data_IF_088576379802
#
_entry.id   IF_088576379802
#
_cell.length_a   1.000
_cell.length_b   1.000
_cell.length_c   1.000
_cell.angle_alpha   90.00
_cell.angle_beta   90.00
_cell.angle_gamma   90.00
#
_symmetry.space_group_name_H-M   'P 1'
#
loop_
_entity.id
_entity.type
_entity.pdbx_description
1 polymer ?
#
# COMPACT_ATOMS: atom_id res chain seq x y z
N UNK A 1 43.49 0.87 -46.33
CA UNK A 1 43.45 -0.19 -45.19
C UNK A 1 42.41 0.01 -44.14
N UNK A 2 41.46 1.22 -44.55
CA UNK A 2 41.17 1.88 -43.20
C UNK A 2 39.67 2.21 -43.86
N UNK A 3 39.28 2.06 -45.32
CA UNK A 3 38.29 1.68 -45.99
C UNK A 3 37.37 0.22 -45.87
N UNK A 4 38.28 -0.84 -45.76
CA UNK A 4 37.55 -2.34 -45.80
C UNK A 4 37.07 -2.15 -43.93
N UNK A 5 37.90 -1.77 -43.26
CA UNK A 5 37.44 -1.81 -42.43
C UNK A 5 35.60 -1.08 -41.79
N UNK A 6 35.33 -0.28 -42.46
CA UNK A 6 34.57 0.56 -41.58
C UNK A 6 33.02 0.18 -42.93
N UNK A 7 33.21 -0.48 -43.99
CA UNK A 7 32.38 -1.15 -44.53
C UNK A 7 32.17 -2.58 -43.90
N UNK A 8 32.97 -3.60 -43.32
CA UNK A 8 32.80 -4.30 -42.61
C UNK A 8 31.32 -3.81 -41.01
N UNK A 9 32.25 -2.98 -40.45
CA UNK A 9 31.65 -2.22 -39.35
C UNK A 9 29.69 -1.95 -39.52
N UNK A 10 29.94 -1.13 -40.95
CA UNK A 10 28.34 -0.88 -41.40
C UNK A 10 27.96 -1.97 -42.06
N UNK A 11 28.08 -2.66 -42.42
CA UNK A 11 26.95 -3.93 -43.20
C UNK A 11 26.70 -5.22 -41.73
N UNK A 12 27.87 -5.21 -40.32
CA UNK A 12 27.75 -5.80 -39.92
C UNK A 12 26.34 -4.83 -38.83
N UNK A 13 26.39 -3.89 -38.55
CA UNK A 13 25.26 -2.76 -37.92
C UNK A 13 23.93 -2.87 -38.97
N UNK A 14 23.85 -2.87 -40.27
CA UNK A 14 22.68 -3.38 -40.96
C UNK A 14 22.43 -4.81 -40.88
N UNK A 15 22.93 -5.20 -41.02
CA UNK A 15 22.92 -7.11 -40.08
C UNK A 15 22.11 -7.04 -38.90
N UNK A 16 22.43 -6.52 -38.04
CA UNK A 16 22.45 -6.66 -36.75
C UNK A 16 20.81 -5.47 -36.39
N UNK A 17 20.49 -4.64 -37.15
CA UNK A 17 18.93 -3.84 -37.53
C UNK A 17 18.07 -5.03 -38.50
N UNK A 18 18.87 -5.57 -39.68
CA UNK A 18 17.67 -6.01 -40.31
C UNK A 18 17.18 -7.43 -39.38
N UNK A 19 18.06 -7.64 -38.60
CA UNK A 19 17.97 -9.62 -37.63
C UNK A 19 16.94 -8.39 -36.65
N UNK A 20 16.89 -7.56 -35.82
CA UNK A 20 16.12 -6.62 -35.05
C UNK A 20 14.91 -6.39 -35.90
N UNK A 21 15.06 -6.00 -36.77
CA UNK A 21 13.66 -5.33 -37.91
C UNK A 21 12.34 -6.59 -38.06
N UNK A 22 13.26 -7.79 -37.71
CA UNK A 22 12.15 -9.36 -38.21
C UNK A 22 11.58 -9.70 -36.75
N UNK A 23 11.60 -9.07 -35.52
CA UNK A 23 10.99 -9.25 -34.56
C UNK A 23 9.71 -9.16 -34.50
N UNK A 24 8.71 -9.57 -34.22
CA UNK A 24 7.08 -9.66 -34.68
C UNK A 24 6.89 -9.15 -33.05
N UNK A 25 5.76 -8.32 -32.96
CA UNK A 25 5.08 -7.97 -31.51
C UNK A 25 4.76 -9.43 -31.14
N UNK A 26 4.20 -9.72 -31.12
CA UNK A 26 3.86 -11.53 -30.82
C UNK A 26 4.64 -12.01 -30.38
N UNK A 27 5.93 -12.30 -31.47
CA UNK A 27 7.12 -12.88 -30.98
C UNK A 27 8.02 -11.82 -29.56
N UNK A 28 7.53 -11.14 -29.44
CA UNK A 28 8.41 -10.21 -28.22
C UNK A 28 7.22 -10.55 -26.95
N UNK A 29 6.21 -10.46 -27.25
CA UNK A 29 4.68 -10.88 -26.10
C UNK A 29 5.27 -12.18 -25.71
N UNK A 30 5.28 -13.11 -26.52
CA UNK A 30 5.79 -14.72 -26.35
C UNK A 30 6.60 -14.72 -25.06
N UNK A 31 7.79 -14.21 -25.97
CA UNK A 31 9.36 -14.13 -25.22
C UNK A 31 9.01 -13.47 -23.53
N UNK A 32 8.61 -12.71 -23.52
CA UNK A 32 8.18 -11.78 -22.26
C UNK A 32 6.94 -12.19 -21.36
N UNK A 33 6.32 -13.23 -21.85
CA UNK A 33 5.19 -13.85 -21.13
C UNK A 33 5.91 -15.56 -20.80
N UNK A 34 6.79 -15.89 -21.47
CA UNK A 34 7.81 -16.89 -20.64
C UNK A 34 8.28 -16.63 -20.20
N UNK A 35 9.70 -15.73 -20.53
CA UNK A 35 9.91 -14.97 -18.73
C UNK A 35 9.65 -14.26 -17.46
N UNK A 36 8.34 -14.04 -17.69
CA UNK A 36 8.09 -13.94 -16.00
C UNK A 36 7.65 -14.85 -15.42
N UNK A 37 7.68 -15.77 -15.90
CA UNK A 37 6.82 -17.00 -15.22
C UNK A 37 8.55 -17.90 -14.90
N UNK A 38 9.76 -16.96 -14.80
CA UNK A 38 10.72 -17.70 -14.16
C UNK A 38 10.49 -16.34 -12.93
N UNK A 39 11.32 -17.21 -11.79
CA UNK A 39 11.37 -16.07 -10.94
C UNK A 39 12.69 -15.49 -10.80
N UNK A 40 12.14 -14.17 -10.63
CA UNK A 40 13.18 -12.79 -10.71
C UNK A 40 12.48 -11.43 -10.55
N UNK A 41 12.93 -10.55 -10.76
CA UNK A 41 12.69 -9.06 -10.44
C UNK A 41 12.71 -8.78 -12.05
N UNK A 42 11.48 -9.31 -12.59
CA UNK A 42 11.04 -8.70 -14.07
C UNK A 42 10.02 -7.21 -14.26
N UNK A 43 10.14 -6.45 -13.12
CA UNK A 43 9.23 -5.37 -13.33
C UNK A 43 9.30 -4.19 -14.35
N UNK A 44 10.13 -4.21 -15.24
CA UNK A 44 10.67 -3.63 -16.20
C UNK A 44 9.86 -4.14 -17.33
N UNK A 45 10.22 -5.83 -17.71
CA UNK A 45 9.70 -6.50 -18.31
C UNK A 45 7.69 -6.66 -18.14
N UNK A 46 7.78 -7.09 -17.25
CA UNK A 46 5.71 -7.06 -17.05
C UNK A 46 5.80 -6.01 -17.11
N UNK A 47 5.59 -4.52 -16.60
CA UNK A 47 5.39 -3.39 -16.98
C UNK A 47 4.88 -2.99 -18.66
N UNK A 48 6.10 -3.23 -19.48
CA UNK A 48 6.21 -3.34 -21.28
C UNK A 48 5.16 -4.26 -21.80
N UNK A 49 5.14 -5.18 -20.95
CA UNK A 49 4.29 -6.56 -21.73
C UNK A 49 3.14 -5.81 -21.61
N UNK A 50 2.32 -5.36 -20.19
CA UNK A 50 1.54 -5.01 -19.91
C UNK A 50 0.76 -3.87 -21.18
N UNK A 51 1.96 -3.06 -21.16
CA UNK A 51 2.02 -1.79 -22.31
C UNK A 51 1.74 -2.64 -23.61
N UNK A 52 2.24 -3.51 -23.64
CA UNK A 52 2.29 -4.35 -25.46
C UNK A 52 1.03 -4.76 -25.26
N UNK A 53 0.32 -5.70 -24.35
CA UNK A 53 -0.60 -5.82 -24.33
C UNK A 53 -2.01 -5.19 -24.45
N UNK A 54 -2.00 -3.98 -23.86
CA UNK A 54 -3.02 -3.11 -24.01
C UNK A 54 -3.61 -2.50 -25.45
N UNK A 55 -2.01 -2.04 -25.76
CA UNK A 55 -2.14 -1.47 -27.20
C UNK A 55 -2.12 -2.18 -28.48
N UNK A 56 -2.15 -3.73 -28.33
CA UNK A 56 -2.43 -5.04 -29.24
C UNK A 56 -4.09 -5.23 -29.30
N UNK A 57 -4.75 -4.78 -28.11
CA UNK A 57 -6.02 -5.01 -27.75
C UNK A 57 -6.37 -6.19 -27.16
N UNK A 58 -5.27 -6.37 -26.54
CA UNK A 58 -5.55 -8.00 -26.19
C UNK A 58 -5.39 -8.05 -24.54
N UNK A 59 -6.22 -6.54 -24.25
CA UNK A 59 -6.77 -6.44 -22.58
C UNK A 59 -7.19 -7.57 -21.87
N UNK A 60 -8.17 -8.52 -22.10
CA UNK A 60 -8.23 -9.98 -21.56
C UNK A 60 -6.83 -10.90 -21.24
N UNK A 61 -6.14 -10.55 -22.11
CA UNK A 61 -4.48 -11.47 -21.50
C UNK A 61 -3.91 -10.33 -20.13
N UNK A 62 -3.70 -9.25 -19.89
CA UNK A 62 -3.60 -8.88 -19.14
C UNK A 62 -3.59 -9.35 -17.59
N UNK A 63 -4.87 -10.12 -17.17
CA UNK A 63 -4.94 -10.44 -15.82
C UNK A 63 -4.34 -11.96 -15.29
N UNK A 64 -4.40 -12.25 -16.88
CA UNK A 64 -3.45 -13.57 -16.55
C UNK A 64 -1.67 -13.47 -16.50
N UNK A 65 -1.41 -12.50 -16.97
CA UNK A 65 0.49 -12.06 -17.00
C UNK A 65 0.46 -11.43 -15.66
N UNK A 66 -0.61 -10.57 -15.02
CA UNK A 66 -0.29 -10.15 -13.75
C UNK A 66 -0.22 -11.22 -12.90
N UNK A 67 -1.27 -12.35 -12.74
CA UNK A 67 -1.68 -13.51 -12.13
C UNK A 67 -0.38 -14.72 -11.90
N UNK A 68 0.38 -14.75 -13.31
CA UNK A 68 1.30 -15.50 -13.06
C UNK A 68 2.27 -15.00 -12.88
N UNK A 69 3.15 -13.59 -12.92
CA UNK A 69 4.36 -13.18 -12.49
C UNK A 69 4.12 -12.77 -11.11
N UNK A 70 2.89 -12.43 -10.14
CA UNK A 70 2.56 -12.38 -8.89
C UNK A 70 2.81 -13.85 -7.94
N UNK A 71 2.49 -15.05 -9.14
CA UNK A 71 2.27 -16.36 -8.43
C UNK A 71 3.96 -16.78 -8.21
N UNK A 72 4.80 -16.62 -9.44
CA UNK A 72 5.42 -16.98 -10.31
C UNK A 72 6.79 -16.34 -8.84
N UNK A 73 6.42 -14.92 -8.27
CA UNK A 73 7.62 -14.54 -7.52
C UNK A 73 6.28 -13.80 -6.48
N UNK A 74 6.35 -14.74 -5.63
CA UNK A 74 5.35 -14.77 -4.17
C UNK A 74 5.36 -13.70 -3.21
N UNK A 75 7.06 -13.67 -2.90
CA UNK A 75 7.67 -12.89 -1.79
C UNK A 75 8.17 -11.29 -2.72
N UNK A 76 7.98 -11.08 -4.11
CA UNK A 76 7.86 -9.92 -4.25
C UNK A 76 6.97 -8.91 -4.66
N UNK A 77 6.82 -8.49 -3.99
CA UNK A 77 6.22 -7.29 -3.57
C UNK A 77 5.15 -6.88 -4.81
N UNK A 78 5.92 -5.77 -5.93
CA UNK A 78 5.63 -5.29 -6.86
C UNK A 78 4.43 -6.22 -7.84
N UNK A 79 4.84 -7.62 -7.60
CA UNK A 79 4.08 -8.60 -8.50
C UNK A 79 2.70 -8.89 -8.20
N UNK A 80 2.72 -8.40 -6.76
CA UNK A 80 1.16 -8.41 -6.12
C UNK A 80 0.54 -6.85 -6.02
N UNK A 81 1.19 -5.62 -6.38
CA UNK A 81 1.31 -4.33 -6.33
C UNK A 81 0.30 -4.31 -7.81
N UNK A 82 1.03 -4.40 -8.72
CA UNK A 82 1.01 -4.57 -10.26
C UNK A 82 -0.27 -5.41 -10.60
N UNK A 83 -0.98 -6.48 -10.23
CA UNK A 83 -2.41 -7.06 -10.48
C UNK A 83 -3.34 -6.31 -9.27
N UNK A 84 -3.44 -5.77 -8.16
CA UNK A 84 -4.28 -5.19 -7.55
C UNK A 84 -4.54 -4.01 -8.16
N UNK A 85 -3.48 -3.07 -8.49
CA UNK A 85 -3.82 -1.69 -9.24
C UNK A 85 -4.78 -2.40 -10.37
N UNK A 86 -4.35 -3.14 -10.91
CA UNK A 86 -5.08 -3.68 -12.45
C UNK A 86 -6.25 -4.02 -11.84
N UNK A 87 -6.74 -4.52 -11.07
CA UNK A 87 -7.96 -5.04 -10.53
C UNK A 87 -9.21 -4.29 -10.45
N UNK A 88 -8.29 -3.04 -9.69
CA UNK A 88 -8.54 -1.69 -8.61
C UNK A 88 -9.41 -1.05 -9.88
N UNK A 89 -8.30 -0.76 -11.04
CA UNK A 89 -8.98 0.42 -12.25
C UNK A 89 -9.98 -0.49 -13.61
N UNK A 90 -10.24 -1.92 -13.09
CA UNK A 90 -10.98 -2.39 -13.71
C UNK A 90 -12.53 -2.68 -13.34
N UNK A 91 -12.61 -2.17 -11.96
CA UNK A 91 -13.62 -2.55 -10.77
C UNK A 91 -14.00 -4.03 -10.77
N UNK A 92 -12.69 -4.40 -11.24
CA UNK A 92 -12.53 -6.03 -10.37
C UNK A 92 -12.86 -6.47 -9.43
N UNK A 93 -13.58 -5.99 -8.15
CA UNK A 93 -13.78 -6.74 -7.47
C UNK A 93 -13.93 -8.50 -7.52
N UNK A 94 -12.57 -9.03 -6.45
CA UNK A 94 -12.63 -10.45 -6.69
C UNK A 94 -11.77 -11.27 -5.43
N UNK A 95 -11.84 -12.34 -5.02
CA UNK A 95 -11.62 -12.83 -4.01
C UNK A 95 -10.02 -12.97 -4.59
N UNK A 96 -9.46 -12.97 -5.58
CA UNK A 96 -8.35 -12.52 -6.12
C UNK A 96 -7.84 -11.77 -5.47
N UNK A 97 -8.92 -10.45 -5.50
CA UNK A 97 -8.22 -9.06 -4.85
C UNK A 97 -7.39 -9.17 -3.56
N UNK A 98 -8.38 -9.65 -3.07
CA UNK A 98 -8.00 -10.07 -0.95
C UNK A 98 -7.29 -10.63 -1.16
N UNK A 99 -6.80 -11.90 -1.37
CA UNK A 99 -6.07 -12.86 -1.31
C UNK A 99 -4.84 -12.49 -1.42
N UNK A 100 -3.86 -11.19 -2.30
CA UNK A 100 -3.28 -10.51 -2.59
C UNK A 100 -3.04 -9.49 -2.11
N UNK A 101 -4.09 -8.72 -1.09
CA UNK A 101 -3.78 -7.85 -0.66
C UNK A 101 -3.29 -8.32 0.83
N UNK A 102 -3.74 -9.19 1.26
CA UNK A 102 -3.11 -10.11 2.87
C UNK A 102 -1.89 -10.48 2.24
N UNK A 103 -1.16 -10.84 1.41
CA UNK A 103 0.15 -10.93 0.84
C UNK A 103 1.16 -9.44 0.86
N UNK A 104 0.49 -8.32 0.58
CA UNK A 104 0.81 -7.31 0.70
C UNK A 104 1.11 -6.67 2.12
N UNK A 105 0.14 -7.13 2.94
CA UNK A 105 0.03 -6.29 4.08
C UNK A 105 0.96 -7.43 5.04
N UNK A 106 1.48 -8.93 4.50
CA UNK A 106 2.62 -9.14 5.39
C UNK A 106 3.46 -8.84 4.69
N UNK A 107 3.92 -8.77 3.70
CA UNK A 107 5.43 -8.19 3.18
C UNK A 107 5.47 -6.97 3.42
N UNK A 108 4.63 -6.05 3.56
CA UNK A 108 4.70 -4.29 3.91
C UNK A 108 3.77 -3.98 4.53
N UNK A 109 3.44 -4.13 5.71
CA UNK A 109 2.58 -3.02 6.73
C UNK A 109 2.43 -2.05 6.45
N UNK A 110 3.10 -1.14 5.65
CA UNK A 110 3.27 0.15 5.58
C UNK A 110 2.79 0.52 4.36
N UNK A 111 2.19 -0.21 3.96
CA UNK A 111 1.61 0.33 1.84
C UNK A 111 0.39 0.35 2.56
N UNK A 112 -0.45 0.99 1.71
CA UNK A 112 -1.52 1.92 1.79
C UNK A 112 -2.75 1.22 1.55
N UNK A 113 -2.12 0.09 0.56
CA UNK A 113 -3.18 -1.15 0.33
C UNK A 113 -3.33 -2.10 1.50
N UNK A 114 -2.82 -1.93 2.35
CA UNK A 114 -3.28 -1.99 3.65
C UNK A 114 -4.53 -1.88 4.28
N UNK A 115 -4.57 -1.10 3.11
CA UNK A 115 -6.32 0.52 4.47
C UNK A 115 -7.50 -0.43 3.50
N UNK A 116 -6.91 -0.53 2.24
CA UNK A 116 -7.83 -1.28 1.36
C UNK A 116 -8.12 -2.56 1.62
N UNK A 117 -7.17 -3.51 2.24
CA UNK A 117 -7.47 -4.40 2.72
C UNK A 117 -8.64 -4.15 3.88
N UNK A 118 -8.36 -3.82 4.83
CA UNK A 118 -9.22 -3.59 6.29
C UNK A 118 -10.28 -2.79 5.79
N UNK A 119 -10.57 -1.70 4.69
CA UNK A 119 -11.84 -1.66 4.33
C UNK A 119 -12.70 -3.01 4.10
N UNK A 120 -12.21 -3.40 3.06
CA UNK A 120 -13.16 -5.01 2.56
C UNK A 120 -13.13 -5.84 3.66
N UNK A 121 -12.62 -5.85 4.77
CA UNK A 121 -13.01 -6.94 5.84
C UNK A 121 -13.78 -6.14 6.84
N UNK A 122 -14.29 -4.61 6.49
CA UNK A 122 -14.90 -4.06 7.16
C UNK A 122 -14.95 -3.83 8.52
N UNK A 123 -14.11 -4.53 9.50
CA UNK A 123 -13.91 -4.65 10.53
C UNK A 123 -15.11 -5.70 11.85
N UNK A 124 -16.06 -5.89 11.45
CA UNK A 124 -16.91 -6.42 12.19
C UNK A 124 -16.71 -7.85 12.40
N UNK A 125 -17.02 -8.28 13.36
CA UNK A 125 -16.82 -9.63 13.85
C UNK A 125 -15.42 -10.62 13.77
N UNK A 126 -15.09 -11.65 13.27
CA UNK A 126 -13.99 -12.04 13.07
C UNK A 126 -13.22 -11.57 13.14
N UNK A 127 -13.41 -10.18 12.13
CA UNK A 127 -12.18 -9.61 11.65
C UNK A 127 -11.83 -8.36 11.92
N UNK A 128 -12.37 -8.26 12.69
CA UNK A 128 -12.13 -7.38 13.86
C UNK A 128 -10.51 -7.47 14.86
N UNK A 129 -9.94 -8.41 15.20
CA UNK A 129 -8.86 -8.59 15.61
C UNK A 129 -7.74 -7.98 14.96
N UNK A 130 -7.61 -9.25 13.20
CA UNK A 130 -6.86 -8.58 12.51
C UNK A 130 -6.96 -6.39 11.63
N UNK A 131 -8.22 -6.55 11.84
CA UNK A 131 -7.73 -5.03 10.90
C UNK A 131 -7.32 -4.80 11.93
N UNK A 132 -7.54 -4.13 13.27
CA UNK A 132 -6.82 -3.83 14.62
C UNK A 132 -5.29 -3.97 14.56
N UNK A 133 -4.95 -5.17 14.47
CA UNK A 133 -3.56 -5.56 14.07
C UNK A 133 -2.66 -4.84 12.89
N UNK A 134 -3.28 -5.01 12.10
CA UNK A 134 -2.94 -4.24 10.48
C UNK A 134 -2.84 -2.88 10.57
N UNK A 135 -4.04 -2.10 11.32
CA UNK A 135 -4.09 -0.65 11.40
C UNK A 135 -2.83 -0.40 12.06
N UNK A 136 -2.70 -0.58 13.88
CA UNK A 136 -1.60 -0.87 14.42
C UNK A 136 -0.49 -0.64 13.61
N UNK A 137 0.28 -1.71 13.33
CA UNK A 137 1.48 -1.81 12.54
C UNK A 137 1.56 -1.10 11.52
N UNK A 138 0.45 -0.79 10.39
CA UNK A 138 0.76 0.16 9.37
C UNK A 138 0.95 1.97 9.97
N UNK A 139 0.56 2.32 11.46
CA UNK A 139 0.86 3.22 12.20
C UNK A 139 2.39 3.34 12.94
N UNK A 140 3.06 2.11 12.76
CA UNK A 140 4.06 2.08 13.88
C UNK A 140 5.11 2.56 12.37
N UNK A 141 4.75 2.82 11.49
CA UNK A 141 5.60 3.22 10.37
C UNK A 141 5.64 4.69 10.36
N UNK A 142 6.30 6.13 10.96
CA UNK A 142 6.42 7.30 11.38
C UNK A 142 5.75 7.79 9.36
N UNK A 143 6.61 7.50 8.79
CA UNK A 143 6.05 7.67 7.25
C UNK A 143 4.33 8.13 7.07
N UNK A 144 3.73 7.38 7.89
CA UNK A 144 2.37 6.91 7.74
C UNK A 144 1.50 7.95 8.86
N UNK A 145 2.69 8.50 9.93
CA UNK A 145 1.87 9.01 10.75
C UNK A 145 0.91 10.34 10.40
N UNK A 146 1.15 10.67 9.22
CA UNK A 146 0.03 11.62 8.92
C UNK A 146 -0.67 11.36 7.75
N UNK A 147 -1.04 9.78 7.92
CA UNK A 147 -2.25 9.83 7.02
C UNK A 147 -3.48 9.80 7.67
N UNK A 148 -4.44 10.79 7.27
CA UNK A 148 -5.88 10.99 7.93
C UNK A 148 -6.46 9.44 7.66
N UNK A 149 -6.59 9.10 6.72
CA UNK A 149 -7.42 8.06 6.52
C UNK A 149 -7.15 6.75 7.47
N UNK A 150 -5.76 6.58 7.98
CA UNK A 150 -5.53 5.32 8.57
C UNK A 150 -5.60 5.62 9.91
N UNK A 151 -5.69 6.85 10.44
CA UNK A 151 -6.06 7.48 11.66
C UNK A 151 -7.62 7.78 12.02
N UNK A 152 -8.37 8.12 11.06
CA UNK A 152 -9.63 7.80 11.13
C UNK A 152 -10.15 6.16 11.40
N UNK A 153 -9.55 5.20 10.34
CA UNK A 153 -9.89 3.99 10.48
C UNK A 153 -9.48 3.46 11.99
N UNK A 154 -8.59 3.69 12.81
CA UNK A 154 -7.65 3.23 14.15
C UNK A 154 -9.18 3.86 14.58
N UNK A 155 -9.70 5.09 14.30
CA UNK A 155 -10.40 5.74 15.68
C UNK A 155 -11.75 4.85 15.34
N UNK A 156 -12.81 4.79 14.62
CA UNK A 156 -13.75 3.85 13.91
C UNK A 156 -13.60 2.39 14.46
N UNK A 157 -12.41 1.90 14.57
CA UNK A 157 -12.30 0.75 15.16
C UNK A 157 -12.18 0.52 16.61
N UNK A 158 -11.76 1.64 17.28
CA UNK A 158 -11.97 1.93 18.86
C UNK A 158 -13.10 2.34 19.28
N UNK A 159 -14.27 2.81 18.14
CA UNK A 159 -15.68 3.34 18.60
C UNK A 159 -16.31 1.43 18.58
N UNK A 160 -16.06 0.92 17.41
CA UNK A 160 -16.36 -0.25 17.74
C UNK A 160 -16.61 -1.47 18.58
N UNK A 161 -15.36 -1.11 19.52
CA UNK A 161 -15.01 -2.03 20.39
C UNK A 161 -16.08 -1.80 21.82
N UNK A 162 -16.05 -0.16 22.24
CA UNK A 162 -16.65 0.29 23.35
C UNK A 162 -18.09 -0.63 23.97
N UNK A 163 -18.59 -1.61 23.30
CA UNK A 163 -19.68 -2.16 24.45
C UNK A 163 -18.85 -3.58 24.78
N UNK A 164 -17.68 -4.37 24.32
CA UNK A 164 -17.78 -5.34 24.44
C UNK A 164 -15.99 -5.83 25.12
N UNK A 165 -16.24 -5.91 26.88
CA UNK A 165 -14.75 -6.61 27.75
C UNK A 165 -13.87 -6.94 26.88
N UNK A 166 -14.26 -7.75 26.32
CA UNK A 166 -13.11 -8.48 25.78
C UNK A 166 -12.04 -8.28 24.12
N UNK A 167 -13.20 -6.80 23.48
CA UNK A 167 -12.40 -6.33 22.84
C UNK A 167 -11.35 -5.34 23.37
N UNK A 168 -12.15 -4.73 24.78
CA UNK A 168 -10.74 -3.81 25.67
C UNK A 168 -9.73 -3.96 25.96
N UNK A 169 -9.89 -5.42 26.19
CA UNK A 169 -8.38 -6.09 27.01
C UNK A 169 -7.05 -6.10 25.70
N UNK A 170 -7.69 -6.05 24.49
CA UNK A 170 -7.20 -6.61 23.17
C UNK A 170 -6.93 -5.64 22.60
N UNK A 171 -7.22 -4.53 22.57
CA UNK A 171 -6.96 -3.04 22.56
C UNK A 171 -5.78 -2.79 23.29
N UNK A 172 -5.92 -2.93 24.61
CA UNK A 172 -5.03 -2.09 25.50
C UNK A 172 -3.72 -2.99 25.71
N UNK A 173 -3.58 -4.24 24.79
CA UNK A 173 -2.61 -4.94 24.27
C UNK A 173 -1.97 -4.51 23.59
N UNK A 174 -2.42 -4.09 22.65
CA UNK A 174 -1.74 -3.16 21.07
C UNK A 174 -1.29 -2.23 21.36
N UNK A 175 -1.73 -1.28 22.32
CA UNK A 175 -1.31 0.33 22.89
C UNK A 175 -0.24 0.23 23.72
N UNK A 176 -0.66 -0.97 25.11
CA UNK A 176 0.72 -1.23 26.06
C UNK A 176 2.15 -1.42 25.42
N UNK A 177 2.08 -1.99 24.08
CA UNK A 177 3.40 -2.66 23.63
C UNK A 177 3.98 -1.23 22.50
N UNK A 178 3.09 -0.11 22.63
CA UNK A 178 3.51 0.81 21.82
C UNK A 178 3.37 2.36 22.41
N UNK A 179 3.01 2.15 23.81
CA UNK A 179 2.51 3.80 24.41
C UNK A 179 3.40 4.41 24.28
N UNK A 180 4.99 4.21 24.73
CA UNK A 180 5.88 4.58 24.81
C UNK A 180 6.57 5.38 23.58
N UNK A 181 6.62 4.93 22.41
CA UNK A 181 7.29 5.03 21.02
C UNK A 181 6.29 6.19 20.61
N UNK A 182 5.25 5.56 20.34
CA UNK A 182 3.67 6.55 20.24
C UNK A 182 3.73 7.80 20.59
N UNK A 183 3.59 8.01 21.96
CA UNK A 183 4.02 9.30 22.68
C UNK A 183 4.91 10.07 21.98
N UNK A 184 6.36 9.75 21.89
CA UNK A 184 7.40 10.14 21.16
C UNK A 184 7.25 10.59 19.83
N UNK A 185 6.74 9.77 18.97
CA UNK A 185 6.27 10.40 17.47
C UNK A 185 5.12 10.94 17.60
N UNK A 186 4.43 10.58 17.93
CA UNK A 186 2.71 11.13 17.47
C UNK A 186 2.11 12.39 18.52
N UNK A 187 2.43 11.89 19.45
CA UNK A 187 1.79 12.72 20.60
C UNK A 187 2.71 13.79 21.42
N UNK A 188 3.28 14.98 20.87
CA UNK A 188 4.39 15.27 21.17
C UNK A 188 3.99 17.07 21.89
N UNK A 189 3.48 17.15 23.13
CA UNK A 189 2.76 18.35 23.38
C UNK A 189 3.42 19.51 23.01
N UNK A 190 4.77 19.74 23.13
CA UNK A 190 5.71 20.99 22.86
C UNK A 190 5.41 21.25 21.12
N UNK A 191 5.00 20.49 20.69
CA UNK A 191 5.06 20.51 18.96
C UNK A 191 3.28 21.22 18.58
N UNK A 192 2.32 20.90 19.09
CA UNK A 192 0.93 21.48 19.28
C UNK A 192 1.28 23.05 18.83
N UNK A 193 1.89 23.40 19.88
CA UNK A 193 1.97 25.33 19.79
C UNK A 193 2.71 25.60 17.84
N UNK A 194 2.60 24.74 16.97
CA UNK A 194 3.20 25.27 15.54
C UNK A 194 2.40 24.40 14.68
N UNK A 195 1.41 23.63 15.19
CA UNK A 195 -0.01 23.10 14.40
C UNK A 195 -0.48 24.81 13.70
N UNK A 196 -1.29 24.10 12.82
CA UNK A 196 -2.18 25.15 11.95
C UNK A 196 -3.59 24.88 11.83
N UNK A 197 -4.50 25.26 11.23
CA UNK A 197 -6.12 25.07 10.85
C UNK A 197 -6.10 24.06 10.23
N UNK A 198 -5.00 23.68 9.38
CA UNK A 198 -5.07 22.75 8.07
C UNK A 198 -4.49 21.48 8.92
N UNK A 199 -3.78 21.68 10.07
CA UNK A 199 -3.40 20.40 10.53
C UNK A 199 -4.67 19.88 11.84
N UNK A 200 -5.09 20.65 12.20
CA UNK A 200 -6.62 20.32 13.00
C UNK A 200 -7.05 19.18 13.31
N UNK A 201 -7.57 19.30 11.79
CA UNK A 201 -8.26 17.74 11.33
C UNK A 201 -8.00 16.28 11.75
N UNK A 202 -6.61 16.51 11.82
CA UNK A 202 -5.56 15.50 11.42
C UNK A 202 -5.36 15.21 13.38
N UNK A 203 -4.90 16.22 13.39
CA UNK A 203 -4.57 16.25 15.35
C UNK A 203 -5.89 15.57 16.54
N UNK A 204 -6.87 16.50 15.94
CA UNK A 204 -8.12 16.05 16.68
C UNK A 204 -8.26 14.67 16.63
N UNK A 205 -8.63 13.71 15.49
CA UNK A 205 -8.52 12.68 15.21
C UNK A 205 -7.26 11.66 16.27
N UNK A 206 -6.35 12.03 16.02
CA UNK A 206 -5.17 11.48 16.78
C UNK A 206 -5.27 11.56 18.81
N UNK A 207 -5.90 13.13 19.16
CA UNK A 207 -6.57 13.42 20.52
C UNK A 207 -7.47 12.37 20.86
N UNK A 208 -9.11 11.98 20.01
CA UNK A 208 -9.55 11.15 19.89
C UNK A 208 -9.66 9.78 20.03
N UNK A 209 -8.19 9.51 19.17
CA UNK A 209 -7.49 7.89 19.58
C UNK A 209 -6.63 7.92 20.78
N UNK A 210 -5.90 8.82 21.26
CA UNK A 210 -5.16 8.98 22.80
C UNK A 210 -6.14 9.05 23.58
N UNK A 211 -7.69 9.67 23.48
CA UNK A 211 -8.22 9.41 25.31
C UNK A 211 -8.67 7.76 25.08
N UNK A 212 -8.75 7.14 24.24
CA UNK A 212 -9.37 5.92 24.94
C UNK A 212 -7.93 5.12 25.96
N UNK A 213 -6.87 5.59 25.53
CA UNK A 213 -5.93 4.81 26.22
C UNK A 213 -5.09 6.03 27.33
N UNK A 214 -5.19 7.06 27.67
CA UNK A 214 -4.69 8.41 28.04
C UNK A 214 -5.34 9.71 27.92
N UNK A 215 -6.73 8.98 28.67
CA UNK A 215 -7.62 11.20 28.73
C UNK A 215 -6.61 12.25 29.09
N UNK A 216 -5.90 12.34 29.86
CA UNK A 216 -5.21 13.01 30.66
C UNK A 216 -3.82 13.50 30.54
N UNK A 217 -3.59 12.95 28.66
CA UNK A 217 -2.29 13.52 28.25
C UNK A 217 -2.34 14.51 28.14
N UNK A 218 -1.00 15.53 28.51
CA UNK A 218 -0.59 16.63 27.84
C UNK A 218 -0.80 17.00 26.76
N UNK A 219 -0.83 15.95 25.66
CA UNK A 219 -1.10 16.57 24.43
C UNK A 219 -2.69 16.98 24.04
N UNK A 220 -3.48 16.01 24.44
CA UNK A 220 -4.76 16.13 24.44
C UNK A 220 -5.32 18.15 25.00
N UNK A 221 -4.68 17.99 26.38
CA UNK A 221 -4.76 19.41 26.75
C UNK A 221 -4.32 20.62 25.71
N UNK A 222 -3.55 20.50 25.39
CA UNK A 222 -2.38 21.15 24.70
C UNK A 222 -3.45 21.19 23.10
N UNK A 223 -4.02 20.62 22.43
CA UNK A 223 -4.82 20.37 21.06
C UNK A 223 -6.12 21.37 21.84
N UNK A 224 -6.94 21.27 23.03
CA UNK A 224 -8.54 21.59 23.78
C UNK A 224 -7.75 23.08 23.37
N UNK A 225 -6.71 23.44 24.40
CA UNK A 225 -6.18 25.11 24.60
C UNK A 225 -5.96 25.96 22.96
N UNK A 226 -5.28 25.11 22.29
CA UNK A 226 -5.16 25.85 20.94
C UNK A 226 -6.24 26.24 19.83
N UNK A 227 -7.25 24.90 19.94
CA UNK A 227 -8.27 24.97 19.29
C UNK A 227 -9.75 25.02 19.82
N UNK A 228 -10.52 26.28 20.81
CA UNK A 228 -11.35 25.97 21.32
C UNK A 228 -12.37 25.75 20.80
N UNK A 229 -12.62 26.58 19.56
CA UNK A 229 -13.86 27.03 18.98
C UNK A 229 -14.24 25.21 18.33
N UNK A 230 -13.33 24.69 17.84
CA UNK A 230 -13.69 23.41 17.43
C UNK A 230 -13.94 22.41 17.84
N UNK A 231 -14.45 22.17 19.16
CA UNK A 231 -14.68 21.05 20.33
C UNK A 231 -15.92 20.40 19.49
N UNK A 232 -16.45 19.27 18.90
CA UNK A 232 -17.33 18.98 18.63
C UNK A 232 -18.34 18.57 19.87
N UNK A 233 -19.27 19.15 19.72
CA UNK A 233 -20.00 18.58 20.73
C UNK A 233 -20.42 17.28 21.51
N UNK A 234 -20.72 16.87 22.94
CA UNK A 234 -20.65 15.78 23.82
C UNK A 234 -21.61 15.41 23.60
#
# INVERSE_FOLDING_TARGET
MMQLHTDEVFSNCEMQVSQASQISLEGVITKFKSLIRIPGEWDIFVLKLVEMLESSGKIEEVQEVLCDYAKCNSCHLNGHIYLCEYLRKHDLDSEIMLDHLKIIAELCPSDERVLLLIEKWNGYDDEFHKCLKLIFMFLDYPSNGKNIKAWKILSNLLDLAEPKITKEELIKNYWNSRSSSWHWIYFIPSQVCNLTQKDFFLASIKSSVLSYFDEDHQYIKEIQWKFPECQIPS
#
